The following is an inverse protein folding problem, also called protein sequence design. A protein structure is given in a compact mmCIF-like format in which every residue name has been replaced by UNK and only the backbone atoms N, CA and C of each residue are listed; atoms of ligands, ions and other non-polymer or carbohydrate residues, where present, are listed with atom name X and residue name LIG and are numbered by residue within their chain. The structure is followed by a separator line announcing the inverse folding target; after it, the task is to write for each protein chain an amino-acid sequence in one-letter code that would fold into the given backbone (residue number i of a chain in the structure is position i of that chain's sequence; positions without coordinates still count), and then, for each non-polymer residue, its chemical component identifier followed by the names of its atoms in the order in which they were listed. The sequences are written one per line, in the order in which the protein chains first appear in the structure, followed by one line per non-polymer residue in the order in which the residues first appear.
data_IF_544464395795
#
_entry.id   IF_544464395795
#
_cell.length_a   1.000
_cell.length_b   1.000
_cell.length_c   1.000
_cell.angle_alpha   90.00
_cell.angle_beta   90.00
_cell.angle_gamma   90.00
#
_symmetry.space_group_name_H-M   'P 1'
#
loop_
_entity.id
_entity.type
_entity.pdbx_description
1 polymer ?
#
# COMPACT_ATOMS: atom_id res chain seq x y z
N UNK A 1 -12.33 -8.15 14.95
CA UNK A 1 -12.70 -6.82 13.23
C UNK A 1 -10.92 -7.71 12.76
N UNK A 2 -11.55 -8.48 11.59
CA UNK A 2 -10.63 -9.22 10.37
C UNK A 2 -8.97 -8.62 10.57
N UNK A 3 -8.39 -9.14 10.23
CA UNK A 3 -6.96 -8.50 9.77
C UNK A 3 -6.85 -8.23 8.30
N UNK A 4 -6.31 -6.62 8.44
CA UNK A 4 -6.10 -6.39 7.00
C UNK A 4 -4.70 -6.95 6.48
N UNK A 5 -4.48 -7.09 5.30
CA UNK A 5 -3.40 -8.12 5.26
C UNK A 5 -2.94 -7.10 4.02
N UNK A 6 -1.57 -7.06 3.83
CA UNK A 6 -0.80 -6.40 3.36
C UNK A 6 -0.65 -6.14 1.63
N UNK A 7 -0.93 -7.47 1.19
CA UNK A 7 -1.42 -8.19 0.14
C UNK A 7 -2.69 -7.55 -0.77
N UNK A 8 -3.66 -7.35 0.05
CA UNK A 8 -4.99 -6.96 -0.09
C UNK A 8 -5.28 -5.52 -0.74
N UNK A 9 -4.28 -4.57 0.05
CA UNK A 9 -3.90 -3.25 -0.70
C UNK A 9 -3.35 -2.94 -1.83
N UNK A 10 -4.56 -1.94 -2.52
CA UNK A 10 -3.59 -1.45 -4.05
C UNK A 10 -2.44 -1.05 -4.06
N UNK A 11 -1.66 -1.06 -5.09
CA UNK A 11 -0.53 0.03 -4.68
C UNK A 11 -0.59 1.40 -4.32
N UNK A 12 -1.85 2.38 -5.05
CA UNK A 12 -1.95 3.65 -4.25
C UNK A 12 -2.77 3.34 -2.93
N UNK A 13 -2.79 2.45 -2.29
CA UNK A 13 -3.25 2.11 -1.12
C UNK A 13 -2.28 1.87 -0.37
N UNK A 14 -1.21 1.28 -1.12
CA UNK A 14 0.00 1.60 -0.52
C UNK A 14 0.98 2.44 -0.16
N UNK A 15 1.13 2.90 -1.32
CA UNK A 15 1.22 4.84 -1.31
C UNK A 15 1.08 5.39 -0.90
N UNK A 16 0.04 5.82 -0.65
CA UNK A 16 -1.10 6.55 0.54
C UNK A 16 -0.58 5.73 2.04
N UNK A 17 -0.25 4.83 2.35
CA UNK A 17 0.04 4.29 3.71
C UNK A 17 1.38 4.63 3.84
N UNK A 18 2.87 4.59 2.54
CA UNK A 18 3.83 4.74 2.98
C UNK A 18 4.00 6.48 2.86
N UNK A 19 2.85 7.18 2.34
CA UNK A 19 3.21 8.96 2.84
C UNK A 19 2.51 9.14 4.55
N UNK A 20 1.23 8.52 4.50
CA UNK A 20 0.97 9.01 6.07
C UNK A 20 1.99 8.86 6.93
N UNK A 21 2.69 7.51 6.68
CA UNK A 21 3.54 6.93 8.00
C UNK A 21 5.02 8.19 8.25
N UNK A 22 5.36 8.67 7.16
CA UNK A 22 6.67 9.24 6.50
C UNK A 22 6.12 10.96 6.81
N UNK A 23 4.80 11.02 6.60
CA UNK A 23 4.35 12.96 6.83
C UNK A 23 4.46 13.41 5.42
N UNK A 24 4.64 12.69 4.49
CA UNK A 24 5.19 13.06 3.34
C UNK A 24 3.61 14.22 2.69
N UNK A 25 4.14 15.02 1.91
CA UNK A 25 3.26 15.91 1.33
C UNK A 25 2.01 15.67 0.23
N UNK A 26 2.86 14.58 -0.70
CA UNK A 26 1.85 13.65 -1.19
C UNK A 26 0.82 12.82 -0.69
N UNK A 27 0.60 12.92 0.93
CA UNK A 27 -0.73 12.34 1.36
C UNK A 27 -2.08 13.25 0.85
N UNK A 28 -1.93 14.34 0.96
CA UNK A 28 -3.61 14.89 0.78
C UNK A 28 -3.54 14.76 -0.98
N UNK A 29 -2.85 14.52 -1.96
CA UNK A 29 -3.35 14.09 -3.07
C UNK A 29 -3.17 12.35 -3.31
N UNK A 30 -3.09 11.52 -2.36
CA UNK A 30 -3.28 10.15 -2.79
C UNK A 30 -4.59 9.82 -1.69
N UNK A 31 -5.06 10.48 -0.90
CA UNK A 31 -6.52 10.78 0.33
C UNK A 31 -7.39 11.16 -1.47
N UNK A 32 -6.86 12.21 -1.57
CA UNK A 32 -8.49 12.38 -2.72
C UNK A 32 -8.24 11.28 -3.67
N UNK A 33 -7.70 10.29 -4.02
CA UNK A 33 -7.98 9.32 -5.27
C UNK A 33 -8.14 7.61 -4.49
N UNK A 34 -8.44 7.75 -3.17
CA UNK A 34 -8.74 6.84 -2.81
C UNK A 34 -10.20 6.69 -1.69
N UNK A 35 -11.17 5.85 -2.32
CA UNK A 35 -12.52 6.12 -1.18
C UNK A 35 -12.26 5.86 0.51
N UNK A 36 -13.43 6.41 0.81
CA UNK A 36 -13.30 6.15 2.33
C UNK A 36 -12.96 4.78 2.94
N UNK A 37 -13.52 3.71 2.46
CA UNK A 37 -13.24 2.12 2.23
C UNK A 37 -12.09 2.33 2.34
N UNK A 38 -11.29 2.41 1.53
CA UNK A 38 -10.27 2.21 0.95
C UNK A 38 -9.00 2.94 1.56
N UNK A 39 -9.16 3.94 2.19
CA UNK A 39 -8.35 4.71 3.44
C UNK A 39 -8.65 4.26 5.16
N UNK A 40 -9.76 3.77 5.36
CA UNK A 40 -9.86 3.07 6.30
C UNK A 40 -9.27 1.60 6.58
N UNK A 41 -8.90 0.88 5.15
CA UNK A 41 -8.13 -0.16 5.69
C UNK A 41 -6.90 -0.05 5.21
N UNK A 42 -6.11 1.17 4.83
CA UNK A 42 -4.81 1.30 5.00
C UNK A 42 -4.76 1.90 6.72
N UNK A 43 -5.69 2.49 7.55
CA UNK A 43 -4.96 2.94 8.41
C UNK A 43 -5.44 1.79 9.58
N UNK A 44 -6.07 0.60 9.18
CA UNK A 44 -6.06 0.08 9.96
C UNK A 44 -5.32 -1.01 10.46
N UNK A 45 -4.07 -1.42 9.02
CA UNK A 45 -3.31 -1.66 8.51
C UNK A 45 -2.18 -1.66 9.57
N UNK A 46 -2.04 -0.06 9.09
CA UNK A 46 -0.56 0.52 10.23
C UNK A 46 -1.13 0.65 11.71
N UNK A 47 -2.70 0.34 12.25
CA UNK A 47 -2.98 0.67 13.81
C UNK A 47 -2.60 -0.59 14.56
N UNK A 48 -2.46 -1.77 13.44
CA UNK A 48 -2.55 -3.13 14.12
C UNK A 48 -0.98 -3.62 13.44
N UNK A 49 -0.35 -3.12 12.96
CA UNK A 49 0.69 -3.65 12.73
C UNK A 49 2.33 -2.50 13.48
N UNK A 50 2.67 -3.52 14.05
CA UNK A 50 3.98 -2.68 14.75
C UNK A 50 5.17 -1.59 14.40
N UNK A 51 5.08 -2.19 12.92
CA UNK A 51 6.37 -1.72 12.08
C UNK A 51 5.91 -1.69 11.14
N UNK A 52 5.32 -0.93 10.50
CA UNK A 52 4.12 -0.75 9.28
C UNK A 52 5.10 -0.16 8.00
N UNK A 53 6.07 0.56 8.17
CA UNK A 53 6.70 1.11 7.10
C UNK A 53 7.66 0.52 6.64
N UNK A 54 8.12 -0.43 7.06
CA UNK A 54 9.56 -1.45 6.59
C UNK A 54 8.78 -2.22 5.56
N UNK A 55 7.60 -2.92 6.17
CA UNK A 55 6.78 -4.15 5.19
C UNK A 55 6.51 -3.21 4.37
N UNK A 56 5.92 -1.71 4.55
CA UNK A 56 5.34 -1.63 2.67
C UNK A 56 6.06 -0.98 1.83
N UNK A 57 7.25 -0.59 2.66
CA UNK A 57 8.22 -0.39 1.61
C UNK A 57 8.80 -1.78 0.79
N UNK A 58 9.16 -2.26 1.92
CA UNK A 58 9.12 -4.39 0.91
C UNK A 58 8.00 -4.74 0.13
N UNK A 59 6.97 -4.38 0.04
CA UNK A 59 6.03 -4.49 -0.88
C UNK A 59 5.81 -3.92 -2.12
N UNK A 60 5.94 -2.66 -2.10
CA UNK A 60 6.16 -1.66 -2.88
C UNK A 60 7.25 -1.71 -3.67
N UNK A 61 8.40 -2.28 -3.45
CA UNK A 61 9.26 -2.88 -4.17
C UNK A 61 9.33 -4.27 -4.53
N UNK A 62 8.80 -5.41 -4.12
CA UNK A 62 8.46 -6.71 -4.57
C UNK A 62 7.31 -6.50 -5.69
N UNK A 63 6.41 -5.71 -6.05
CA UNK A 63 5.55 -5.33 -7.07
C UNK A 63 6.20 -4.70 -8.19
N UNK A 64 6.93 -3.76 -7.74
CA UNK A 64 8.12 -3.25 -8.82
C UNK A 64 8.79 -3.64 -9.59
N UNK A 65 9.41 -5.16 -9.01
CA UNK A 65 10.43 -5.84 -9.09
C UNK A 65 9.83 -7.09 -9.70
N UNK A 66 8.23 -6.94 -9.75
CA UNK A 66 7.63 -8.49 -10.46
C UNK A 66 7.59 -8.28 -11.95
N UNK A 67 9.10 -9.46 -12.33
CA UNK A 67 9.11 -8.54 -14.08
C UNK A 67 7.32 -9.54 -14.35
N UNK A 68 6.71 -8.72 -15.40
CA UNK A 68 6.10 -9.02 -16.62
C UNK A 68 6.79 -10.15 -17.45
N UNK A 69 6.69 -11.30 -17.12
CA UNK A 69 6.73 -12.84 -17.72
C UNK A 69 5.51 -12.50 -18.36
N UNK A 70 5.92 -11.36 -19.41
CA UNK A 70 4.92 -12.00 -20.96
C UNK A 70 5.17 -13.10 -21.35
N UNK A 71 4.84 -14.30 -21.54
CA UNK A 71 5.08 -15.49 -22.10
C UNK A 71 4.64 -14.98 -23.40
N UNK A 72 5.44 -14.72 -24.43
CA UNK A 72 5.49 -14.67 -25.89
C UNK A 72 6.32 -16.53 -26.05
N UNK A 73 4.92 -17.24 -26.00
CA UNK A 73 4.67 -18.03 -27.23
C UNK A 73 4.82 -18.12 -28.53
N UNK A 74 5.66 -17.90 -29.36
CA UNK A 74 5.24 -18.10 -30.75
C UNK A 74 6.99 -18.60 -31.28
#
# INVERSE_FOLDING_TARGET
MPLVQLDELSDRQLEFTQAGITNSPEWLKLERQLSLHEQLQCLRYVSMEPNPLPKVQAQLQNRNFSPQISLKQH
#
